data_IF_130832813743
#
_entry.id   IF_130832813743
#
_cell.length_a   1.000
_cell.length_b   1.000
_cell.length_c   1.000
_cell.angle_alpha   90.00
_cell.angle_beta   90.00
_cell.angle_gamma   90.00
#
_symmetry.space_group_name_H-M   'P 1'
#
loop_
_entity.id
_entity.type
_entity.pdbx_description
1 polymer ?
#
# COMPACT_ATOMS: atom_id res chain seq x y z
N UNK A 1 23.51 -26.65 58.87
CA UNK A 1 22.34 -27.02 58.04
C UNK A 1 22.53 -25.97 56.57
N UNK A 2 23.04 -27.26 55.78
CA UNK A 2 22.55 -26.73 54.65
C UNK A 2 21.04 -25.77 54.33
N UNK A 3 21.42 -24.47 53.80
CA UNK A 3 20.34 -24.10 52.99
C UNK A 3 21.18 -23.36 51.70
N UNK A 4 20.50 -24.10 50.44
CA UNK A 4 20.31 -24.17 49.42
C UNK A 4 19.42 -22.84 48.71
N UNK A 5 20.13 -21.47 48.42
CA UNK A 5 18.74 -20.41 48.05
C UNK A 5 18.84 -20.40 46.33
N UNK A 6 17.79 -21.09 45.71
CA UNK A 6 17.87 -21.31 43.86
C UNK A 6 17.71 -20.06 43.85
N UNK A 7 18.85 -19.46 43.04
CA UNK A 7 18.48 -18.09 41.61
C UNK A 7 17.38 -18.74 41.02
N UNK A 8 16.22 -18.18 40.57
CA UNK A 8 15.81 -17.79 39.02
C UNK A 8 15.20 -16.72 39.34
N UNK A 9 15.74 -15.70 38.65
CA UNK A 9 15.14 -14.20 38.09
C UNK A 9 15.02 -14.53 36.65
N UNK A 10 13.81 -15.40 35.80
CA UNK A 10 14.06 -14.56 34.29
C UNK A 10 13.41 -13.61 34.12
N UNK A 11 14.72 -13.02 33.59
CA UNK A 11 14.34 -11.52 33.15
C UNK A 11 13.97 -12.01 31.80
N UNK A 12 12.84 -11.56 31.14
CA UNK A 12 12.17 -12.17 30.22
C UNK A 12 13.29 -10.68 29.32
N UNK A 13 13.86 -11.19 28.25
CA UNK A 13 14.37 -10.46 27.05
C UNK A 13 13.05 -9.84 26.04
N UNK A 14 13.22 -8.44 26.58
CA UNK A 14 12.00 -7.96 25.61
C UNK A 14 13.09 -7.47 24.62
N UNK A 15 12.92 -8.80 23.64
CA UNK A 15 13.42 -8.10 22.22
C UNK A 15 12.43 -7.81 21.72
N UNK A 16 12.48 -5.90 22.47
CA UNK A 16 11.29 -4.80 21.28
C UNK A 16 11.75 -5.19 19.88
N UNK A 17 10.79 -5.81 19.31
CA UNK A 17 10.95 -5.63 18.08
C UNK A 17 11.82 -4.52 17.04
N UNK A 18 13.29 -5.32 16.99
CA UNK A 18 14.74 -3.93 16.43
C UNK A 18 14.18 -3.91 14.95
N UNK A 19 13.21 -2.81 14.57
CA UNK A 19 13.23 -2.32 13.08
C UNK A 19 14.54 -2.75 12.98
N UNK A 20 14.37 -3.39 11.38
CA UNK A 20 15.56 -3.99 11.30
C UNK A 20 16.67 -2.43 10.93
N UNK A 21 18.40 -2.53 10.87
CA UNK A 21 18.30 -1.58 10.48
C UNK A 21 18.39 -1.23 8.98
N UNK A 22 17.76 0.27 8.80
CA UNK A 22 17.11 0.45 7.44
C UNK A 22 18.14 1.20 6.34
N UNK A 23 18.35 0.28 5.59
CA UNK A 23 20.62 1.27 5.24
C UNK A 23 19.63 2.69 4.87
N UNK A 24 20.10 3.51 5.19
CA UNK A 24 20.43 4.79 4.96
C UNK A 24 20.61 4.94 3.05
N UNK A 25 19.62 5.22 2.26
CA UNK A 25 19.65 5.36 1.10
C UNK A 25 19.51 7.26 1.04
N UNK A 26 20.95 7.36 1.14
CA UNK A 26 20.92 8.81 1.27
C UNK A 26 20.40 9.75 -0.31
N UNK A 27 19.74 10.81 -0.36
CA UNK A 27 18.94 11.72 -1.44
C UNK A 27 17.62 12.05 -0.84
N UNK A 28 17.17 12.94 -0.40
CA UNK A 28 16.05 13.36 -0.55
C UNK A 28 15.66 13.52 -1.96
N UNK A 29 13.52 12.99 -1.94
CA UNK A 29 13.25 13.59 -3.62
C UNK A 29 12.95 12.31 -4.10
N UNK A 30 13.46 11.44 -3.64
CA UNK A 30 13.15 9.67 -4.25
C UNK A 30 11.28 9.64 -4.17
N UNK A 31 10.68 9.25 -5.38
CA UNK A 31 9.00 8.70 -5.09
C UNK A 31 8.39 7.86 -6.31
N UNK A 32 7.46 7.46 -5.84
CA UNK A 32 6.77 6.24 -6.42
C UNK A 32 5.57 6.91 -6.82
N UNK A 33 5.24 6.52 -8.28
CA UNK A 33 3.91 6.63 -8.55
C UNK A 33 3.35 5.70 -8.55
N UNK A 34 2.37 5.61 -8.27
CA UNK A 34 0.80 4.25 -8.49
C UNK A 34 -0.07 4.94 -9.61
N UNK A 35 -0.60 3.63 -10.16
CA UNK A 35 -1.04 4.10 -11.03
C UNK A 35 -2.42 2.75 -11.29
N UNK A 36 -3.13 3.21 -11.18
CA UNK A 36 -4.95 2.58 -11.43
C UNK A 36 -5.19 2.30 -12.83
N UNK A 37 -5.58 1.38 -13.70
CA UNK A 37 -6.08 1.57 -14.70
C UNK A 37 -7.66 0.62 -15.17
N UNK A 38 -8.74 1.11 -15.49
CA UNK A 38 -9.62 0.81 -15.33
C UNK A 38 -10.27 0.44 -16.90
N UNK A 39 -11.00 -0.37 -16.84
CA UNK A 39 -11.66 -0.50 -18.30
C UNK A 39 -12.15 0.76 -18.69
N UNK A 40 -13.24 1.13 -18.00
CA UNK A 40 -14.01 2.41 -18.49
C UNK A 40 -13.17 3.73 -17.87
N UNK A 41 -14.34 4.78 -17.95
CA UNK A 41 -14.17 5.78 -17.41
C UNK A 41 -14.11 5.94 -15.87
N UNK A 42 -13.44 6.39 -15.39
CA UNK A 42 -13.26 6.31 -14.32
C UNK A 42 -14.72 7.33 -13.15
N UNK A 43 -14.98 6.58 -12.58
CA UNK A 43 -16.53 6.93 -11.93
C UNK A 43 -15.88 8.08 -10.35
N UNK A 44 -16.26 9.38 -10.39
CA UNK A 44 -15.88 10.18 -9.18
C UNK A 44 -16.75 9.31 -8.12
N UNK A 45 -17.57 8.66 -8.11
CA UNK A 45 -18.27 8.16 -7.15
C UNK A 45 -17.65 6.37 -6.41
N UNK A 46 -16.98 6.15 -7.00
CA UNK A 46 -15.87 5.01 -6.92
C UNK A 46 -14.86 5.59 -6.05
N UNK A 47 -13.93 4.66 -4.74
CA UNK A 47 -13.42 4.74 -3.87
C UNK A 47 -12.10 3.65 -4.58
N UNK A 48 -11.30 4.38 -5.40
CA UNK A 48 -9.77 3.39 -6.03
C UNK A 48 -8.75 3.35 -5.16
N UNK A 49 -8.38 2.12 -4.06
CA UNK A 49 -7.23 2.74 -2.83
C UNK A 49 -5.92 1.59 -3.63
N UNK A 50 -5.16 1.73 -3.53
CA UNK A 50 -3.73 1.35 -3.28
C UNK A 50 -3.64 0.71 -1.79
N UNK A 51 -3.24 -0.39 -1.07
CA UNK A 51 -2.44 -0.43 0.12
C UNK A 51 -1.24 -1.15 -0.11
N UNK A 52 -0.26 -0.06 0.60
CA UNK A 52 1.17 -0.66 0.64
C UNK A 52 1.69 -0.45 2.29
N UNK A 53 2.41 -1.71 1.90
CA UNK A 53 3.02 -2.61 3.39
C UNK A 53 4.74 -1.98 2.82
N UNK A 54 4.90 -1.56 3.91
CA UNK A 54 6.20 -0.92 4.36
C UNK A 54 7.62 -1.69 5.08
N UNK A 55 7.10 -2.29 6.06
CA UNK A 55 7.68 -3.09 7.29
C UNK A 55 8.19 -4.63 6.26
N UNK A 56 7.44 -5.06 5.29
CA UNK A 56 7.90 -6.41 4.64
C UNK A 56 7.46 -7.62 5.50
N UNK A 57 6.66 -7.51 6.48
CA UNK A 57 5.41 -8.92 6.53
C UNK A 57 4.79 -8.56 5.53
N UNK A 58 4.26 -9.89 5.91
CA UNK A 58 3.81 -10.32 4.29
C UNK A 58 2.16 -10.00 4.50
N UNK A 59 2.07 -9.14 3.56
CA UNK A 59 0.76 -9.29 3.33
C UNK A 59 -0.29 -10.38 2.87
N UNK A 60 -1.40 -10.80 3.73
CA UNK A 60 -2.63 -11.56 3.68
C UNK A 60 -3.05 -10.42 2.76
N UNK A 61 -2.22 -10.82 1.35
CA UNK A 61 -3.24 -10.74 -0.23
C UNK A 61 -4.82 -10.10 -0.06
N UNK A 62 -5.29 -9.54 -0.72
CA UNK A 62 -6.38 -9.09 -0.92
C UNK A 62 -7.66 -10.36 -1.04
N UNK A 63 -7.51 -11.08 0.44
CA UNK A 63 -8.87 -12.43 0.65
C UNK A 63 -9.77 -12.12 1.17
N UNK A 64 -9.55 -10.80 2.25
CA UNK A 64 -10.55 -10.22 2.91
C UNK A 64 -10.24 -8.70 2.31
N UNK A 65 -11.43 -7.81 2.86
CA UNK A 65 -12.07 -6.93 3.17
C UNK A 65 -10.80 -5.18 2.80
N UNK A 66 -10.76 -4.36 2.25
CA UNK A 66 -9.96 -3.05 2.31
C UNK A 66 -10.22 -2.80 3.74
N UNK A 67 -11.34 -2.58 4.32
CA UNK A 67 -11.59 -2.92 6.00
C UNK A 67 -10.64 -3.37 6.88
N UNK A 68 -9.89 -4.31 6.58
CA UNK A 68 -8.69 -5.11 7.17
C UNK A 68 -7.41 -4.37 6.68
N UNK A 69 -7.08 -3.22 5.92
CA UNK A 69 -6.16 -2.97 5.90
C UNK A 69 -5.41 -1.73 6.63
N UNK A 70 -5.88 -1.83 7.75
CA UNK A 70 -5.73 -1.29 9.11
C UNK A 70 -3.77 -1.59 9.58
N UNK A 71 -3.09 -0.33 9.91
CA UNK A 71 -1.77 -0.69 10.22
C UNK A 71 -0.85 -0.22 8.97
N UNK A 72 -1.64 -0.20 7.41
CA UNK A 72 -0.95 -0.08 6.03
C UNK A 72 -0.97 1.46 5.79
N UNK A 73 -0.03 1.75 5.24
CA UNK A 73 -0.10 2.98 4.02
C UNK A 73 -1.36 2.89 2.89
N UNK A 74 -2.31 3.81 3.08
CA UNK A 74 -3.41 3.55 1.80
C UNK A 74 -3.67 4.77 1.22
N UNK A 75 -3.47 4.86 -0.45
CA UNK A 75 -3.72 5.79 -1.16
C UNK A 75 -4.41 5.39 -1.83
N UNK A 76 -5.24 6.30 -1.61
CA UNK A 76 -7.13 6.65 -1.86
C UNK A 76 -7.59 7.87 -2.54
N UNK A 77 -8.01 7.30 -3.68
CA UNK A 77 -9.12 8.70 -4.96
C UNK A 77 -10.17 8.74 -4.15
N UNK A 78 -10.55 9.59 -3.56
CA UNK A 78 -12.17 9.85 -3.47
C UNK A 78 -12.62 10.99 -3.86
N UNK A 79 -13.46 10.94 -4.74
CA UNK A 79 -14.29 11.97 -5.60
C UNK A 79 -12.98 12.49 -6.46
N UNK A 80 -12.35 11.60 -7.08
CA UNK A 80 -11.49 11.86 -7.73
C UNK A 80 -10.29 12.36 -7.31
N UNK A 81 -9.88 12.75 -5.72
CA UNK A 81 -8.86 13.56 -5.02
C UNK A 81 -8.21 12.67 -4.59
N UNK A 82 -6.49 12.75 -4.54
CA UNK A 82 -5.82 11.35 -3.76
C UNK A 82 -5.42 11.83 -2.59
N UNK A 83 -5.56 10.99 -1.48
CA UNK A 83 -5.10 10.86 0.08
C UNK A 83 -4.69 9.87 0.06
N UNK A 84 -3.31 10.33 0.97
CA UNK A 84 -2.48 9.20 1.92
C UNK A 84 -2.43 9.28 3.01
N UNK A 85 -3.49 8.14 3.19
CA UNK A 85 -3.61 7.31 4.93
C UNK A 85 -2.10 6.80 5.59
N UNK A 86 -1.83 7.31 6.76
CA UNK A 86 -1.08 6.51 7.25
C UNK A 86 -1.43 5.41 8.21
N UNK A 87 -0.45 4.55 8.83
CA UNK A 87 -0.45 3.52 9.97
C UNK A 87 -1.17 4.06 11.14
N UNK A 88 -0.93 5.18 11.35
CA UNK A 88 -1.18 5.90 12.86
C UNK A 88 -3.10 6.85 12.44
N UNK A 89 -3.69 6.35 11.36
CA UNK A 89 -4.82 7.26 10.83
C UNK A 89 -4.69 8.67 10.55
N UNK A 90 -3.14 9.51 10.12
CA UNK A 90 -3.42 10.52 9.90
C UNK A 90 -3.87 10.51 8.33
N UNK A 91 -3.80 11.09 7.97
CA UNK A 91 -4.29 11.63 6.67
C UNK A 91 -3.98 13.11 5.74
N UNK A 92 -3.38 12.47 4.85
CA UNK A 92 -2.27 13.75 4.13
C UNK A 92 -2.99 13.54 2.44
N UNK A 93 -2.96 14.75 1.87
CA UNK A 93 -3.41 14.87 0.83
C UNK A 93 -2.03 15.22 -0.41
N UNK A 94 -2.14 14.33 -1.25
CA UNK A 94 -1.44 14.19 -2.62
C UNK A 94 -1.35 15.19 -3.69
N UNK A 95 -0.96 16.31 -3.10
CA UNK A 95 -0.85 16.93 -4.35
C UNK A 95 -0.07 16.76 -6.15
N UNK A 96 0.43 15.74 -6.06
CA UNK A 96 0.86 15.05 -7.32
C UNK A 96 -0.20 13.98 -8.10
N UNK A 97 -1.30 14.25 -8.45
CA UNK A 97 -2.12 13.21 -8.72
C UNK A 97 -3.06 13.83 -10.28
N UNK A 98 -3.21 12.67 -10.27
CA UNK A 98 -4.47 12.66 -11.71
C UNK A 98 -5.16 12.12 -11.56
N UNK A 99 -6.46 12.38 -11.79
CA UNK A 99 -7.64 11.57 -11.87
C UNK A 99 -8.58 11.66 -13.54
N UNK A 100 -8.46 11.43 -14.17
CA UNK A 100 -8.67 10.98 -15.85
C UNK A 100 -8.82 9.96 -16.48
N UNK A 101 -9.90 10.24 -17.74
CA UNK A 101 -10.36 8.57 -18.31
C UNK A 101 -10.16 8.05 -17.85
N UNK A 102 -9.57 7.13 -17.62
CA UNK A 102 -9.23 5.44 -17.42
C UNK A 102 -8.12 5.16 -15.93
N UNK A 103 -7.44 6.41 -15.98
CA UNK A 103 -6.46 6.47 -14.97
C UNK A 103 -6.87 6.99 -13.78
N UNK A 104 -6.26 6.43 -12.66
CA UNK A 104 -5.82 7.20 -11.29
C UNK A 104 -4.59 7.09 -11.03
N UNK A 105 -3.89 8.02 -11.15
CA UNK A 105 -2.37 8.64 -10.37
C UNK A 105 -2.10 9.36 -9.72
N UNK A 106 -0.87 8.66 -8.83
CA UNK A 106 -0.77 9.88 -7.65
C UNK A 106 0.99 9.53 -7.38
N UNK A 107 1.67 10.40 -7.63
CA UNK A 107 3.24 10.20 -6.51
C UNK A 107 3.14 10.88 -5.48
N UNK A 108 4.28 9.80 -4.45
CA UNK A 108 3.81 9.59 -2.94
C UNK A 108 5.62 10.07 -3.11
N UNK A 109 5.64 11.01 -1.66
CA UNK A 109 7.61 10.75 -1.48
C UNK A 109 7.74 9.28 -0.72
N UNK A 110 8.83 8.60 -0.80
CA UNK A 110 8.84 7.51 -0.18
C UNK A 110 9.85 8.30 1.33
N UNK A 111 10.12 8.86 1.89
CA UNK A 111 10.18 9.78 2.88
C UNK A 111 8.79 9.24 3.75
N UNK A 112 7.33 9.96 3.33
CA UNK A 112 5.85 9.91 3.69
C UNK A 112 5.64 8.11 4.23
N UNK A 113 6.29 7.15 3.24
CA UNK A 113 6.29 5.74 3.32
C UNK A 113 7.19 5.18 4.51
N UNK A 114 8.10 6.51 5.34
CA UNK A 114 8.99 5.60 6.19
C UNK A 114 10.09 5.29 5.63
N UNK A 115 10.80 5.58 4.27
CA UNK A 115 11.58 5.77 3.32
C UNK A 115 12.07 3.46 2.86
N UNK A 116 10.89 2.77 3.00
CA UNK A 116 11.12 1.37 3.11
C UNK A 116 12.47 0.96 1.33
N UNK A 117 12.88 -0.11 1.80
CA UNK A 117 13.64 -0.70 0.94
C UNK A 117 12.52 -1.57 0.13
N UNK A 118 11.55 -1.67 0.44
CA UNK A 118 10.19 -2.99 -0.62
C UNK A 118 9.22 -2.23 -0.35
N UNK A 119 8.14 -2.33 -1.27
CA UNK A 119 6.79 -2.17 -1.15
C UNK A 119 6.00 -3.61 -1.48
N UNK A 120 5.33 -4.11 -0.55
CA UNK A 120 4.10 -5.01 -1.23
C UNK A 120 2.71 -3.76 -1.45
N UNK A 121 2.16 -4.47 -2.74
CA UNK A 121 1.65 -3.76 -3.06
C UNK A 121 0.07 -4.62 -3.16
N UNK A 122 -1.14 -3.87 -2.95
CA UNK A 122 -2.67 -4.59 -3.28
C UNK A 122 -3.16 -3.44 -3.20
N UNK A 123 -4.62 -3.68 -4.55
CA UNK A 123 -5.82 -2.68 -5.33
C UNK A 123 -6.61 -3.47 -5.21
N UNK A 124 -7.57 -2.10 -4.94
CA UNK A 124 -9.32 -2.12 -4.87
C UNK A 124 -10.01 -1.48 -5.24
N UNK A 125 -11.11 -1.24 -5.92
CA UNK A 125 -12.16 -0.57 -6.20
C UNK A 125 -12.94 -0.61 -5.69
N UNK A 126 -13.61 0.22 -4.79
CA UNK A 126 -14.99 0.06 -4.08
C UNK A 126 -16.09 1.04 -4.42
N UNK A 127 -16.93 0.63 -4.41
CA UNK A 127 -18.37 1.94 -4.10
C UNK A 127 -18.45 2.92 -2.74
N UNK A 128 -18.99 3.47 -2.93
CA UNK A 128 -18.82 4.58 -1.73
C UNK A 128 -19.22 4.40 -0.28
N UNK A 129 -20.40 2.64 -0.43
CA UNK A 129 -20.17 2.44 0.66
C UNK A 129 -19.49 1.44 1.32
N UNK A 130 -18.25 1.13 1.00
CA UNK A 130 -17.10 0.00 0.79
C UNK A 130 -17.00 -1.20 0.59
N UNK A 131 -18.37 -1.33 -0.41
CA UNK A 131 -18.33 -2.60 -1.14
C UNK A 131 -16.91 -2.98 -2.05
N UNK A 132 -16.53 -4.22 -2.29
CA UNK A 132 -16.00 -3.99 -3.16
C UNK A 132 -16.02 -4.40 -4.80
N UNK A 133 -15.69 -3.50 -5.79
CA UNK A 133 -16.05 -3.92 -7.31
C UNK A 133 -15.45 -4.89 -7.73
N UNK A 134 -14.12 -4.36 -7.78
CA UNK A 134 -13.32 -4.96 -8.33
C UNK A 134 -11.81 -5.41 -7.26
N UNK A 135 -10.86 -6.02 -7.76
CA UNK A 135 -9.30 -5.98 -6.68
C UNK A 135 -8.73 -7.04 -7.46
N UNK A 136 -6.86 -6.76 -7.21
CA UNK A 136 -5.96 -7.62 -8.01
C UNK A 136 -6.02 -8.52 -6.98
N UNK A 137 -5.89 -9.77 -7.75
CA UNK A 137 -6.45 -11.32 -6.69
C UNK A 137 -5.21 -11.30 -5.65
N UNK A 138 -4.33 -10.81 -5.85
CA UNK A 138 -2.74 -11.15 -5.00
C UNK A 138 -2.32 -9.46 -5.11
N UNK A 139 -1.37 -9.47 -3.69
CA UNK A 139 -0.38 -8.87 -3.93
C UNK A 139 1.00 -8.88 -4.30
N UNK A 140 1.97 -7.73 -5.01
CA UNK A 140 3.06 -7.94 -5.64
C UNK A 140 4.04 -7.43 -5.10
N UNK A 141 5.23 -7.68 -4.67
CA UNK A 141 6.12 -6.94 -4.27
C UNK A 141 6.91 -5.86 -5.54
N UNK A 142 7.67 -4.88 -4.88
CA UNK A 142 8.20 -3.71 -5.65
C UNK A 142 9.52 -3.80 -4.71
N UNK A 143 10.65 -4.57 -5.33
CA UNK A 143 11.80 -4.07 -4.58
C UNK A 143 12.54 -2.64 -5.45
N UNK A 144 12.38 -1.57 -4.20
CA UNK A 144 12.94 -0.44 -4.67
C UNK A 144 13.95 0.37 -4.84
N UNK A 145 15.36 -0.82 -4.62
CA UNK A 145 17.04 -0.73 -5.31
C UNK A 145 16.37 -1.37 -6.40
N UNK A 146 16.02 -2.35 -7.07
CA UNK A 146 15.93 -3.18 -8.27
C UNK A 146 15.50 -2.87 -9.53
N UNK A 147 13.79 -2.30 -9.29
CA UNK A 147 12.86 -2.04 -9.62
C UNK A 147 12.35 -1.02 -9.89
N UNK A 148 12.57 -0.19 -11.42
CA UNK A 148 11.98 1.34 -11.52
C UNK A 148 10.56 1.18 -12.05
N UNK A 149 10.16 0.16 -13.23
CA UNK A 149 8.54 0.22 -13.03
C UNK A 149 8.18 -1.46 -12.46
N UNK A 150 7.09 -1.44 -12.16
CA UNK A 150 6.56 -2.77 -12.03
C UNK A 150 4.88 -2.83 -12.29
N UNK A 151 4.51 -3.66 -13.06
CA UNK A 151 3.35 -4.08 -13.71
C UNK A 151 2.17 -4.98 -13.23
N UNK A 152 1.00 -5.25 -13.59
CA UNK A 152 0.21 -6.23 -12.65
C UNK A 152 -0.99 -6.03 -13.66
N UNK A 153 -1.15 -7.07 -14.19
CA UNK A 153 -2.66 -7.35 -14.67
C UNK A 153 -3.91 -7.88 -14.30
N UNK A 154 -4.74 -7.35 -13.91
CA UNK A 154 -6.35 -8.50 -13.51
C UNK A 154 -6.88 -8.80 -14.68
N UNK A 155 -8.20 -9.87 -14.28
CA UNK A 155 -8.51 -10.48 -15.66
C UNK A 155 -9.79 -9.29 -16.10
N UNK A 156 -9.61 -8.74 -17.10
CA UNK A 156 -10.83 -8.48 -17.89
C UNK A 156 -12.26 -8.80 -17.60
N UNK A 157 -13.29 -7.60 -16.83
CA UNK A 157 -14.75 -8.44 -17.61
C UNK A 157 -14.96 -9.04 -16.34
N UNK A 158 -14.31 -9.23 -14.75
CA UNK A 158 -15.17 -9.76 -13.78
C UNK A 158 -16.08 -8.70 -13.21
N UNK A 159 -15.72 -7.62 -12.98
CA UNK A 159 -16.55 -6.32 -12.57
C UNK A 159 -17.95 -6.27 -13.40
N UNK A 160 -19.16 -6.23 -13.31
CA UNK A 160 -20.04 -5.93 -13.68
C UNK A 160 -20.09 -3.96 -14.35
N UNK A 161 -19.39 -3.03 -13.29
CA UNK A 161 -19.23 -2.16 -14.16
C UNK A 161 -18.17 -1.67 -14.75
N UNK A 162 -18.07 -1.36 -16.07
CA UNK A 162 -16.48 -1.16 -16.46
C UNK A 162 -15.62 0.39 -16.16
N UNK A 163 -16.41 1.12 -15.21
CA UNK A 163 -15.28 2.38 -14.57
C UNK A 163 -15.06 2.13 -13.23
N UNK A 164 -15.59 0.75 -12.55
CA UNK A 164 -14.43 -0.33 -11.86
C UNK A 164 -14.01 -1.49 -11.57
N UNK A 165 -13.84 -1.83 -13.22
CA UNK A 165 -13.30 -2.88 -13.53
C UNK A 165 -11.74 -2.61 -13.77
N UNK A 166 -10.88 -2.84 -12.94
CA UNK A 166 -9.53 -2.95 -12.86
C UNK A 166 -8.90 -3.84 -13.93
N UNK A 167 -8.26 -3.48 -14.84
CA UNK A 167 -7.59 -3.95 -15.91
C UNK A 167 -5.37 -4.44 -15.30
N UNK A 168 -4.82 -2.73 -14.96
CA UNK A 168 -4.04 -2.78 -14.48
C UNK A 168 -3.13 -1.93 -13.97
N UNK A 169 -2.51 -2.64 -12.51
CA UNK A 169 -1.89 -1.65 -11.69
C UNK A 169 -0.66 -1.61 -11.66
N UNK A 170 0.06 -0.28 -12.52
CA UNK A 170 1.71 0.01 -12.14
C UNK A 170 2.32 0.62 -11.07
N UNK A 171 3.82 0.39 -10.93
CA UNK A 171 4.46 1.12 -9.80
C UNK A 171 5.77 1.66 -10.65
N UNK A 172 5.93 3.22 -10.40
CA UNK A 172 6.87 3.19 -11.09
C UNK A 172 8.05 4.20 -9.96
N UNK A 173 9.31 4.00 -9.86
CA UNK A 173 9.90 4.15 -9.14
C UNK A 173 10.87 5.45 -9.45
N UNK A 174 10.87 6.58 -8.76
CA UNK A 174 11.83 7.76 -9.34
C UNK A 174 12.82 8.07 -8.12
N UNK A 175 14.43 8.43 -8.89
CA UNK A 175 15.48 8.65 -7.97
C UNK A 175 16.02 9.76 -8.40
#
# INVERSE_FOLDING_TARGET
>A
MRRMVFLVLLGLLFAGCAFGEQPQWGEAGKTVTFRITCKGNLDPNLVYRVAIDTDGNALTGPSGDPGEWTGLYVLEWRNGTPWLLHPDGTRTYVSAGNFSGQTAEATVNLEDLGNPGQLEVMVAVEDGGGNIIDALRTFFTVRLKYQRFVERSDEEGDAKDPSGDLLRVSVEVSF
#
